data_IF_610199780097
#
_entry.id   IF_610199780097
#
_cell.length_a   1.000
_cell.length_b   1.000
_cell.length_c   1.000
_cell.angle_alpha   90.00
_cell.angle_beta   90.00
_cell.angle_gamma   90.00
#
_symmetry.space_group_name_H-M   'P 1'
#
loop_
_entity.id
_entity.type
_entity.pdbx_description
1 polymer ?
#
# COMPACT_ATOMS: atom_id res chain seq x y z
N UNK A 1 6.22 -6.54 70.82
CA UNK A 1 5.28 -7.83 69.95
C UNK A 1 3.87 -7.19 70.33
N UNK A 2 3.28 -7.42 69.35
CA UNK A 2 3.95 -7.92 67.91
C UNK A 2 2.82 -6.50 66.74
N UNK A 3 3.96 -6.48 65.41
CA UNK A 3 3.79 -7.23 64.22
C UNK A 3 2.51 -7.14 63.47
N UNK A 4 2.16 -6.89 62.15
CA UNK A 4 2.83 -6.75 61.37
C UNK A 4 2.56 -5.97 60.35
N UNK A 5 3.59 -5.13 59.47
CA UNK A 5 4.49 -5.23 58.58
C UNK A 5 3.75 -5.77 57.09
N UNK A 6 3.32 -4.88 56.30
CA UNK A 6 2.90 -4.76 54.86
C UNK A 6 4.10 -4.60 54.07
N UNK A 7 5.09 -5.09 53.40
CA UNK A 7 6.53 -5.01 52.24
C UNK A 7 5.98 -3.81 51.32
N UNK A 8 6.18 -2.43 51.67
CA UNK A 8 6.54 -1.63 50.02
C UNK A 8 8.03 -1.97 49.44
N UNK A 9 7.93 -2.93 48.61
CA UNK A 9 9.01 -3.43 48.03
C UNK A 9 9.31 -2.53 46.67
N UNK A 10 10.19 -1.87 46.94
CA UNK A 10 10.67 -1.05 45.71
C UNK A 10 11.31 -1.50 44.80
N UNK A 11 10.44 -1.86 43.73
CA UNK A 11 11.18 -2.53 42.69
C UNK A 11 11.95 -1.73 41.95
N UNK A 12 13.49 -1.43 42.05
CA UNK A 12 14.78 -0.74 41.22
C UNK A 12 14.05 -0.95 39.76
N UNK A 13 14.21 0.30 38.78
CA UNK A 13 13.92 0.13 37.59
C UNK A 13 15.29 -0.44 37.03
N UNK A 14 15.39 -1.64 36.47
CA UNK A 14 16.62 -1.75 35.65
C UNK A 14 16.24 -1.58 34.15
N UNK A 15 17.19 -0.66 33.60
CA UNK A 15 17.07 -0.09 32.30
C UNK A 15 16.81 -1.29 31.57
N UNK A 16 16.42 -1.25 30.22
CA UNK A 16 15.74 -2.65 29.49
C UNK A 16 17.16 -2.44 28.30
N UNK A 17 17.73 -3.97 28.74
CA UNK A 17 18.57 -4.19 27.48
C UNK A 17 17.87 -4.62 26.62
N UNK A 18 18.18 -4.49 24.97
CA UNK A 18 17.69 -5.45 24.09
C UNK A 18 18.49 -6.15 23.44
N UNK A 19 17.58 -7.49 23.98
CA UNK A 19 18.24 -9.07 23.44
C UNK A 19 17.30 -8.86 22.05
N UNK A 20 17.95 -9.46 20.91
CA UNK A 20 17.84 -10.16 19.72
C UNK A 20 16.84 -11.24 20.03
N UNK A 21 15.16 -11.20 19.76
CA UNK A 21 14.67 -11.74 19.56
C UNK A 21 14.29 -11.98 18.08
N UNK A 22 15.20 -12.93 17.11
CA UNK A 22 14.59 -13.24 16.06
C UNK A 22 13.05 -13.95 16.00
N UNK A 23 12.19 -13.42 15.55
CA UNK A 23 11.13 -13.69 15.52
C UNK A 23 10.42 -14.15 13.98
N UNK A 24 10.90 -15.02 13.53
CA UNK A 24 10.09 -15.83 12.66
C UNK A 24 8.54 -15.81 12.61
N UNK A 25 8.27 -15.11 11.52
CA UNK A 25 6.59 -14.68 11.54
C UNK A 25 6.83 -15.99 9.92
N UNK A 26 5.43 -16.73 9.75
CA UNK A 26 4.73 -17.66 9.11
C UNK A 26 4.43 -17.55 7.51
N UNK A 27 5.56 -16.47 7.38
CA UNK A 27 5.34 -16.46 5.80
C UNK A 27 7.03 -16.13 5.02
N UNK A 28 7.38 -17.32 4.74
CA UNK A 28 9.28 -17.23 4.45
C UNK A 28 9.69 -15.90 3.91
N UNK A 29 9.65 -14.89 3.88
CA UNK A 29 9.97 -13.70 3.67
C UNK A 29 10.49 -12.72 4.31
N UNK A 30 12.02 -12.80 4.57
CA UNK A 30 12.46 -12.27 5.74
C UNK A 30 13.02 -10.49 4.92
N UNK A 31 12.66 -9.68 5.99
CA UNK A 31 12.61 -8.28 6.28
C UNK A 31 13.82 -7.89 5.88
N UNK A 32 15.12 -9.05 6.00
CA UNK A 32 16.34 -8.51 5.80
C UNK A 32 17.09 -8.80 4.00
N UNK A 33 16.19 -9.61 3.43
CA UNK A 33 16.01 -10.10 2.51
C UNK A 33 16.18 -8.62 1.36
N UNK A 34 14.92 -7.99 1.59
CA UNK A 34 14.20 -7.35 0.70
C UNK A 34 15.64 -5.80 0.77
N UNK A 35 16.26 -5.70 1.71
CA UNK A 35 17.17 -4.12 2.06
C UNK A 35 18.40 -4.79 1.71
N UNK A 36 18.51 -6.19 1.50
CA UNK A 36 19.97 -6.83 1.00
C UNK A 36 20.27 -6.77 -0.84
N UNK A 37 19.17 -7.14 -1.67
CA UNK A 37 18.80 -6.42 -2.75
C UNK A 37 18.40 -5.34 -3.46
N UNK A 38 18.49 -4.71 -3.04
CA UNK A 38 17.61 -3.50 -3.66
C UNK A 38 18.80 -2.26 -3.31
N UNK A 39 19.93 -2.12 -3.51
CA UNK A 39 21.06 -1.41 -3.57
C UNK A 39 21.92 -1.26 -5.14
N UNK A 40 21.41 -2.43 -6.23
CA UNK A 40 21.38 -2.08 -7.22
C UNK A 40 20.69 -1.30 -8.18
N UNK A 41 19.53 -1.11 -7.68
CA UNK A 41 18.52 -0.46 -8.23
C UNK A 41 18.47 0.76 -8.81
N UNK A 42 19.30 1.43 -8.05
CA UNK A 42 19.41 2.92 -7.74
C UNK A 42 20.20 3.58 -9.07
N UNK A 43 20.17 3.02 -10.50
CA UNK A 43 20.70 3.77 -11.75
C UNK A 43 19.78 4.25 -11.99
N UNK A 44 19.89 5.79 -12.94
CA UNK A 44 19.34 6.29 -13.43
C UNK A 44 18.07 5.21 -14.59
N UNK A 45 16.91 5.13 -14.17
CA UNK A 45 16.24 4.28 -15.11
C UNK A 45 16.43 4.76 -16.67
N UNK A 46 17.13 4.05 -16.99
CA UNK A 46 17.23 4.18 -18.73
C UNK A 46 15.75 3.38 -19.45
N UNK A 47 15.23 3.94 -19.89
CA UNK A 47 14.34 3.70 -21.22
C UNK A 47 14.60 2.23 -22.14
N UNK A 48 15.34 1.83 -21.58
CA UNK A 48 15.49 0.49 -22.70
C UNK A 48 16.07 -0.44 -21.98
N UNK A 49 14.86 -1.20 -21.27
CA UNK A 49 14.49 -2.62 -21.07
C UNK A 49 13.08 -3.40 -21.46
N UNK A 50 13.61 -4.17 -22.83
CA UNK A 50 12.41 -4.47 -23.60
C UNK A 50 11.23 -4.89 -22.92
N UNK A 51 11.40 -5.33 -21.31
CA UNK A 51 10.04 -5.86 -20.63
C UNK A 51 9.32 -4.71 -19.78
N UNK A 52 9.73 -3.05 -19.60
CA UNK A 52 9.50 -1.70 -19.56
C UNK A 52 8.58 -1.34 -20.30
N UNK A 53 8.48 -1.93 -21.17
CA UNK A 53 7.67 -1.29 -22.94
C UNK A 53 6.50 -1.49 -22.70
N UNK A 54 5.54 -2.90 -22.17
CA UNK A 54 4.63 -3.38 -21.99
C UNK A 54 3.90 -2.77 -21.00
N UNK A 55 3.74 -2.63 -19.47
CA UNK A 55 3.24 -2.16 -18.75
C UNK A 55 3.23 -0.30 -19.22
N UNK A 56 3.80 0.16 -19.55
CA UNK A 56 4.09 1.65 -19.75
C UNK A 56 2.89 2.19 -21.69
N UNK A 57 3.27 0.94 -21.96
CA UNK A 57 2.23 0.91 -23.22
C UNK A 57 0.63 0.97 -22.60
N UNK A 58 0.25 0.02 -21.83
CA UNK A 58 -0.92 -0.13 -21.59
C UNK A 58 -1.12 1.05 -20.38
N UNK A 59 -0.35 1.73 -19.66
CA UNK A 59 -0.52 2.76 -18.97
C UNK A 59 -0.66 4.19 -19.54
N UNK A 60 0.00 4.20 -20.74
CA UNK A 60 -0.41 5.14 -22.06
C UNK A 60 -1.39 5.45 -22.34
N UNK A 61 -2.02 3.99 -22.74
CA UNK A 61 -3.41 4.11 -23.18
C UNK A 61 -4.46 4.21 -22.54
N UNK A 62 -4.48 4.00 -20.38
CA UNK A 62 -5.62 4.13 -20.05
C UNK A 62 -5.47 5.79 -19.41
N UNK A 63 -4.91 6.54 -20.02
CA UNK A 63 -4.89 8.03 -19.83
C UNK A 63 -4.13 8.80 -18.90
N UNK A 64 -2.77 9.03 -19.48
CA UNK A 64 -2.23 9.92 -18.76
C UNK A 64 -2.38 11.47 -18.11
N UNK A 65 -2.71 11.14 -16.80
CA UNK A 65 -3.33 12.52 -16.29
C UNK A 65 -1.57 12.98 -15.68
N UNK A 66 -1.37 13.77 -16.60
CA UNK A 66 -0.13 14.50 -16.10
C UNK A 66 -0.03 15.25 -15.25
N UNK A 67 -0.52 15.16 -13.91
CA UNK A 67 -0.65 15.56 -12.57
C UNK A 67 0.35 14.82 -11.77
N UNK A 68 1.21 15.76 -11.07
CA UNK A 68 1.99 15.11 -10.08
C UNK A 68 1.25 14.66 -8.67
N UNK A 69 0.06 14.70 -8.43
CA UNK A 69 -0.76 14.01 -7.95
C UNK A 69 -1.84 13.30 -8.04
N UNK A 70 -2.15 12.50 -7.16
CA UNK A 70 -3.01 11.33 -7.22
C UNK A 70 -4.64 12.21 -7.38
N UNK A 71 -5.56 11.79 -7.87
CA UNK A 71 -7.19 12.34 -8.20
C UNK A 71 -7.40 12.97 -6.59
N UNK A 72 -7.59 13.87 -6.69
CA UNK A 72 -8.43 14.57 -5.15
C UNK A 72 -9.08 13.71 -4.17
N UNK A 73 -9.74 12.72 -4.89
CA UNK A 73 -10.71 11.55 -4.26
C UNK A 73 -9.75 10.45 -3.48
N UNK A 74 -8.88 9.97 -4.14
CA UNK A 74 -7.90 9.46 -3.65
C UNK A 74 -7.02 9.99 -2.43
N UNK A 75 -6.62 11.43 -2.80
CA UNK A 75 -6.07 11.88 -1.66
C UNK A 75 -6.72 12.40 -0.20
N UNK A 76 -8.24 12.47 -0.58
CA UNK A 76 -8.57 13.11 0.73
C UNK A 76 -9.69 11.73 1.44
N UNK A 77 -9.23 10.38 0.43
CA UNK A 77 -9.68 9.26 1.26
C UNK A 77 -11.45 9.03 0.89
N UNK A 78 -11.84 9.57 -0.62
CA UNK A 78 -13.20 9.47 -0.59
C UNK A 78 -13.43 8.52 -1.89
N UNK A 79 -12.98 7.31 -2.27
CA UNK A 79 -12.97 6.67 -3.41
C UNK A 79 -14.43 5.68 -3.20
N UNK A 80 -14.70 5.87 -2.19
CA UNK A 80 -16.14 4.41 -1.69
C UNK A 80 -15.57 3.45 -1.53
N UNK A 81 -14.13 3.15 -1.24
CA UNK A 81 -13.67 1.79 -0.99
C UNK A 81 -12.81 2.11 0.34
N UNK A 82 -13.73 1.54 1.56
CA UNK A 82 -13.79 1.87 2.67
C UNK A 82 -11.99 1.32 3.63
N UNK A 83 -11.43 0.20 3.13
CA UNK A 83 -10.02 0.12 3.22
C UNK A 83 -9.10 0.89 2.34
N UNK A 84 -9.15 0.97 1.42
CA UNK A 84 -8.56 2.02 1.39
C UNK A 84 -8.59 3.79 1.26
N UNK A 85 -9.83 4.33 1.77
CA UNK A 85 -10.05 5.74 2.72
C UNK A 85 -9.62 5.77 3.51
N UNK A 86 -10.00 4.57 4.63
CA UNK A 86 -9.59 4.55 6.06
C UNK A 86 -8.05 4.64 5.50
N UNK A 87 -7.23 3.87 4.87
CA UNK A 87 -5.25 3.92 4.56
C UNK A 87 -5.19 5.43 4.04
N UNK A 88 -5.77 6.27 3.24
CA UNK A 88 -5.74 7.35 2.95
C UNK A 88 -5.32 8.60 3.94
N UNK A 89 -6.68 8.71 4.76
CA UNK A 89 -6.95 9.34 5.87
C UNK A 89 -5.96 8.64 7.43
N UNK A 90 -5.60 7.38 7.66
CA UNK A 90 -4.56 7.33 7.83
C UNK A 90 -2.89 8.16 7.78
N UNK A 91 -3.31 7.87 6.68
CA UNK A 91 -1.48 8.67 6.27
C UNK A 91 -1.12 9.57 6.21
N UNK A 92 -2.34 10.66 6.00
CA UNK A 92 -2.32 12.13 6.46
C UNK A 92 -3.07 12.36 7.33
N UNK A 93 -2.82 11.77 8.86
CA UNK A 93 -2.94 12.11 10.14
C UNK A 93 -1.96 11.60 10.84
N UNK A 94 -1.17 10.39 10.33
CA UNK A 94 0.21 9.46 10.71
C UNK A 94 1.19 9.94 10.53
N UNK A 95 1.53 9.91 8.92
CA UNK A 95 2.56 10.03 7.93
C UNK A 95 2.75 8.53 7.72
N UNK A 96 1.71 7.54 8.06
CA UNK A 96 1.96 6.19 8.22
C UNK A 96 0.88 5.55 7.67
N UNK A 97 1.24 4.07 6.90
CA UNK A 97 0.20 3.42 6.52
C UNK A 97 0.32 1.91 6.60
N UNK A 98 -0.47 0.91 6.76
CA UNK A 98 0.00 -0.44 6.84
C UNK A 98 0.47 -1.01 5.55
N UNK A 99 1.44 -1.72 5.39
CA UNK A 99 2.38 -2.28 4.13
C UNK A 99 0.91 -2.50 3.32
N UNK A 100 0.15 -3.64 3.76
CA UNK A 100 -1.01 -4.30 3.42
C UNK A 100 -1.95 -3.03 2.72
N UNK A 101 -2.54 -2.42 3.05
CA UNK A 101 -3.48 -0.95 2.06
C UNK A 101 -2.55 -0.28 1.73
N UNK A 102 -1.60 -0.06 1.51
CA UNK A 102 -0.86 0.51 0.30
C UNK A 102 -0.54 -0.06 -0.76
N UNK A 103 -0.35 -1.49 -0.63
CA UNK A 103 -0.57 -2.14 -1.63
C UNK A 103 -2.27 -2.72 -2.35
N UNK A 104 -3.46 -2.38 -1.49
CA UNK A 104 -4.59 -2.40 -1.96
C UNK A 104 -4.46 -0.97 -2.62
N UNK A 105 -4.15 0.17 -2.05
CA UNK A 105 -4.19 1.30 -2.94
C UNK A 105 -3.47 1.67 -4.15
N UNK A 106 -2.00 1.16 -4.11
CA UNK A 106 -1.76 1.18 -4.84
C UNK A 106 -2.57 0.18 -6.33
N UNK A 107 -2.67 -0.94 -6.13
CA UNK A 107 -3.82 -1.96 -7.25
C UNK A 107 -5.13 -0.85 -7.53
N UNK A 108 -5.61 -0.25 -6.89
CA UNK A 108 -6.87 0.49 -7.11
C UNK A 108 -6.44 1.62 -8.18
N UNK A 109 -5.35 2.33 -7.66
CA UNK A 109 -4.45 3.57 -8.90
C UNK A 109 -4.47 3.16 -9.79
N UNK A 110 -3.56 1.76 -9.76
CA UNK A 110 -2.86 1.40 -11.40
C UNK A 110 -3.58 0.76 -12.41
N UNK A 111 -4.96 -0.58 -11.42
CA UNK A 111 -5.24 -1.15 -12.28
C UNK A 111 -6.88 -0.87 -12.66
N UNK A 112 -7.41 -0.35 -11.38
CA UNK A 112 -9.23 -0.20 -11.47
C UNK A 112 -9.00 1.22 -11.94
N UNK A 113 -8.21 2.45 -11.40
CA UNK A 113 -8.42 3.83 -12.16
C UNK A 113 -7.61 4.17 -13.25
N UNK A 114 -6.47 2.73 -13.55
CA UNK A 114 -5.76 3.13 -14.88
C UNK A 114 -4.70 4.14 -14.87
N UNK A 115 -4.28 5.06 -13.69
CA UNK A 115 -3.72 6.11 -13.12
C UNK A 115 -2.07 5.43 -13.22
N UNK A 116 -1.34 6.28 -13.93
CA UNK A 116 0.17 5.91 -13.83
C UNK A 116 1.01 5.72 -12.62
N UNK A 117 1.38 4.82 -12.32
CA UNK A 117 2.13 4.35 -11.11
C UNK A 117 3.14 5.64 -10.26
N UNK A 118 3.51 5.94 -10.97
CA UNK A 118 4.49 6.91 -10.04
C UNK A 118 3.63 8.59 -9.61
N UNK A 119 2.53 8.76 -9.77
CA UNK A 119 1.82 9.41 -9.08
C UNK A 119 1.27 8.77 -7.91
N UNK A 120 1.19 8.12 -7.63
CA UNK A 120 1.39 7.55 -6.88
C UNK A 120 2.51 7.29 -6.02
N UNK A 121 3.23 7.53 -6.84
CA UNK A 121 4.78 7.06 -5.83
C UNK A 121 5.50 8.23 -5.29
N UNK A 122 4.72 9.75 -5.72
CA UNK A 122 5.20 10.83 -5.80
C UNK A 122 4.52 11.11 -3.95
N UNK A 123 2.85 10.38 -4.63
CA UNK A 123 2.29 11.30 -3.60
C UNK A 123 2.65 10.10 -1.63
N UNK A 124 3.16 9.38 -2.07
CA UNK A 124 3.92 8.72 -1.14
C UNK A 124 4.72 8.79 -0.72
N UNK A 125 5.54 9.90 -1.18
CA UNK A 125 6.81 10.18 -1.10
C UNK A 125 6.48 11.68 -0.19
N UNK A 126 5.50 12.40 -0.79
CA UNK A 126 5.49 13.80 0.01
C UNK A 126 4.71 13.35 1.56
N UNK A 127 3.59 11.91 1.79
CA UNK A 127 3.12 11.97 2.75
C UNK A 127 3.54 10.79 3.89
N UNK A 128 4.79 9.95 3.43
CA UNK A 128 5.17 8.80 4.50
C UNK A 128 6.49 9.35 4.84
N UNK A 129 5.73 9.36 6.36
CA UNK A 129 7.49 9.61 7.21
C UNK A 129 8.41 8.20 6.73
N UNK A 130 7.86 7.11 6.54
CA UNK A 130 9.13 5.79 6.04
C UNK A 130 9.34 6.07 4.49
N UNK A 131 8.92 7.55 3.83
CA UNK A 131 9.66 7.20 2.60
C UNK A 131 10.55 7.19 2.49
N UNK A 132 11.01 5.96 1.71
CA UNK A 132 12.31 5.22 1.09
C UNK A 132 12.60 5.21 -0.12
N UNK A 133 13.55 5.83 -0.85
CA UNK A 133 14.18 5.56 -2.31
C UNK A 133 14.04 4.42 -2.60
N UNK A 134 14.43 3.30 -1.68
CA UNK A 134 14.13 2.09 -2.74
C UNK A 134 13.07 1.19 -2.25
N UNK A 135 11.77 1.38 -1.18
CA UNK A 135 11.45 0.82 -0.69
C UNK A 135 9.75 1.20 -1.43
N UNK A 136 9.73 2.38 -1.53
CA UNK A 136 8.63 3.18 -1.86
C UNK A 136 8.26 2.93 -3.84
N UNK A 137 9.48 3.35 -4.33
CA UNK A 137 9.41 2.75 -5.67
C UNK A 137 9.15 1.24 -6.42
N UNK A 138 9.78 0.66 -5.34
CA UNK A 138 9.57 -1.15 -5.35
C UNK A 138 8.66 -1.40 -5.50
N UNK A 139 7.47 -1.10 -4.26
CA UNK A 139 6.20 -1.20 -3.89
C UNK A 139 5.46 -1.25 -4.83
N UNK A 140 5.27 0.12 -5.78
CA UNK A 140 4.74 0.28 -6.57
C UNK A 140 4.89 -0.35 -7.70
N UNK A 141 6.26 -0.23 -8.37
CA UNK A 141 6.58 -1.17 -9.53
C UNK A 141 6.20 -2.33 -9.29
N UNK A 142 6.51 -3.20 -8.69
CA UNK A 142 5.51 -4.80 -7.97
C UNK A 142 4.21 -4.76 -8.01
N UNK A 143 3.71 -3.70 -7.75
CA UNK A 143 1.92 -3.81 -7.48
C UNK A 143 1.40 -3.49 -9.06
N UNK A 144 2.06 -2.41 -10.14
CA UNK A 144 2.09 -2.34 -11.28
C UNK A 144 2.30 -3.19 -12.20
N UNK A 145 3.19 -4.67 -11.76
CA UNK A 145 3.76 -5.56 -12.70
C UNK A 145 4.95 -4.91 -13.92
N UNK A 146 5.30 -4.29 -13.09
CA UNK A 146 6.74 -3.55 -13.40
C UNK A 146 7.88 -4.30 -12.91
N UNK A 147 9.16 -4.04 -13.21
CA UNK A 147 10.22 -3.81 -12.99
C UNK A 147 10.90 -5.65 -12.87
N UNK A 148 11.89 -6.04 -12.02
CA UNK A 148 12.85 -6.86 -11.87
C UNK A 148 11.76 -8.20 -11.15
N UNK A 149 11.11 -7.86 -10.45
CA UNK A 149 10.17 -9.06 -9.11
C UNK A 149 8.98 -8.45 -9.57
N UNK A 150 8.14 -8.11 -10.53
CA UNK A 150 6.76 -8.01 -10.84
C UNK A 150 5.70 -8.81 -10.50
N UNK A 151 4.51 -8.33 -9.47
CA UNK A 151 4.01 -9.06 -9.60
C UNK A 151 3.04 -9.55 -10.73
N UNK A 152 2.55 -10.71 -11.27
CA UNK A 152 1.88 -10.99 -12.04
C UNK A 152 0.58 -10.17 -12.36
N UNK A 153 0.34 -9.29 -14.09
CA UNK A 153 -0.46 -8.44 -13.90
C UNK A 153 -2.27 -8.36 -13.45
N UNK A 154 -1.99 -9.51 -13.73
CA UNK A 154 -3.69 -9.83 -13.67
C UNK A 154 -4.02 -10.14 -12.19
N UNK A 155 -2.74 -10.30 -11.07
CA UNK A 155 -2.89 -9.80 -9.72
C UNK A 155 -3.65 -8.27 -9.43
N UNK A 156 -5.04 -8.35 -9.71
CA UNK A 156 -5.59 -7.38 -8.74
C UNK A 156 -5.76 -7.57 -7.91
N UNK A 157 -5.63 -6.95 -6.58
CA UNK A 157 -6.16 -6.37 -5.43
C UNK A 157 -7.50 -5.78 -5.20
N UNK A 158 -8.81 -7.25 -4.91
CA UNK A 158 -9.69 -6.60 -4.62
C UNK A 158 -9.58 -5.96 -3.45
N UNK A 159 -10.62 -4.42 -2.99
CA UNK A 159 -10.63 -3.84 -2.07
C UNK A 159 -11.34 -4.45 -0.56
N UNK A 160 -12.96 -5.00 -1.02
CA UNK A 160 -13.50 -5.97 -0.73
C UNK A 160 -13.51 -6.58 0.06
N UNK A 161 -12.71 -7.86 -0.91
CA UNK A 161 -12.06 -8.38 0.03
C UNK A 161 -10.85 -9.09 0.53
N UNK A 162 -9.80 -7.53 0.76
CA UNK A 162 -8.90 -7.51 1.35
C UNK A 162 -9.18 -6.99 2.54
N UNK A 163 -10.23 -6.21 2.69
CA UNK A 163 -10.91 -5.71 3.57
C UNK A 163 -11.46 -6.60 4.93
N UNK A 164 -12.26 -7.31 3.97
CA UNK A 164 -12.90 -9.04 4.85
C UNK A 164 -11.92 -9.93 5.37
N UNK A 165 -10.73 -9.86 4.67
CA UNK A 165 -9.58 -11.02 4.93
C UNK A 165 -8.94 -9.99 6.12
N UNK A 166 -8.37 -9.32 6.11
CA UNK A 166 -7.22 -8.63 6.71
C UNK A 166 -8.25 -7.36 7.98
N UNK A 167 -9.74 -6.83 7.83
CA UNK A 167 -10.09 -6.26 9.15
C UNK A 167 -11.41 -7.08 8.62
N UNK A 168 -11.94 -8.37 9.06
CA UNK A 168 -13.16 -8.75 9.32
C UNK A 168 -13.95 -8.12 10.29
N UNK A 169 -13.34 -7.10 11.21
CA UNK A 169 -14.29 -6.85 12.61
C UNK A 169 -15.03 -5.62 12.01
N UNK A 170 -14.00 -4.93 10.81
CA UNK A 170 -14.20 -3.43 10.23
C UNK A 170 -13.72 -2.57 11.54
N UNK A 171 -12.43 -2.49 12.32
CA UNK A 171 -12.20 -1.82 13.39
C UNK A 171 -11.07 -0.64 12.82
N UNK A 172 -10.00 -1.01 11.86
CA UNK A 172 -9.23 -0.35 11.20
C UNK A 172 -10.64 0.45 10.39
N UNK A 173 -10.96 -0.08 9.72
CA UNK A 173 -11.62 1.04 8.68
C UNK A 173 -12.49 1.88 9.73
N UNK A 174 -13.54 1.13 10.60
CA UNK A 174 -14.70 1.73 11.67
C UNK A 174 -13.50 3.06 12.27
N UNK A 175 -12.05 2.92 12.57
CA UNK A 175 -11.27 3.79 13.52
C UNK A 175 -11.42 5.07 12.35
N UNK A 176 -11.12 5.10 11.07
CA UNK A 176 -10.84 5.96 10.35
C UNK A 176 -12.14 6.53 9.85
N UNK A 177 -12.96 6.11 9.34
CA UNK A 177 -14.18 6.34 8.61
C UNK A 177 -15.37 6.21 9.56
N UNK A 178 -15.81 7.35 10.73
CA UNK A 178 -16.88 7.02 11.72
C UNK A 178 -18.19 7.18 10.79
N UNK A 179 -17.80 7.83 9.73
CA UNK A 179 -19.06 8.23 8.84
C UNK A 179 -19.66 7.01 7.89
N UNK A 180 -18.77 5.49 7.78
CA UNK A 180 -19.49 4.65 6.91
C UNK A 180 -20.97 4.13 6.54
N UNK A 181 -21.55 4.37 7.62
CA UNK A 181 -22.70 4.11 7.64
C UNK A 181 -23.43 4.92 7.08
N UNK A 182 -23.55 5.94 6.92
CA UNK A 182 -24.05 7.50 6.45
C UNK A 182 -24.21 7.65 5.02
N UNK A 183 -25.01 8.56 4.82
CA UNK A 183 -25.43 9.14 3.78
C UNK A 183 -24.26 10.04 3.18
N UNK A 184 -22.89 10.25 4.30
CA UNK A 184 -21.95 11.20 4.10
C UNK A 184 -20.92 10.32 3.07
N UNK A 185 -20.92 9.27 3.48
CA UNK A 185 -20.04 8.66 2.96
C UNK A 185 -19.90 7.94 1.11
N UNK A 186 -19.23 8.57 0.41
CA UNK A 186 -19.29 8.33 -1.11
C UNK A 186 -19.36 7.49 -1.58
N UNK A 187 -20.43 7.18 -2.42
CA UNK A 187 -20.42 5.99 -3.54
C UNK A 187 -18.71 5.54 -4.27
N UNK A 188 -19.20 4.19 -4.88
CA UNK A 188 -17.26 3.69 -5.40
C UNK A 188 -17.25 4.22 -6.44
N UNK A 189 -15.81 4.97 -6.62
CA UNK A 189 -15.41 5.98 -8.17
C UNK A 189 -15.16 4.98 -9.59
N UNK A 190 -15.64 3.51 -9.10
CA UNK A 190 -15.06 2.64 -9.98
C UNK A 190 -16.29 1.50 -9.55
N UNK A 191 -16.92 0.96 -11.17
CA UNK A 191 -17.41 -0.91 -10.82
C UNK A 191 -15.96 -1.63 -10.83
N UNK A 192 -15.89 -2.37 -9.24
CA UNK A 192 -14.57 -3.48 -9.66
C UNK A 192 -14.74 -4.30 -10.78
N UNK A 193 -15.40 -4.88 -10.49
CA UNK A 193 -15.94 -6.04 -11.22
C UNK A 193 -15.93 -5.51 -13.04
N UNK A 194 -16.03 -4.51 -13.30
CA UNK A 194 -16.21 -3.78 -14.92
C UNK A 194 -14.25 -3.51 -14.91
N UNK A 195 -13.97 -3.06 -14.18
CA UNK A 195 -13.04 -2.05 -14.26
C UNK A 195 -11.45 -3.29 -14.25
N UNK A 196 -11.74 -4.24 -13.32
CA UNK A 196 -11.47 -6.11 -13.48
C UNK A 196 -11.12 -5.91 -14.81
N UNK A 197 -11.94 -6.46 -15.40
CA UNK A 197 -12.69 -7.16 -16.35
C UNK A 197 -11.15 -6.25 -17.85
N UNK A 198 -11.50 -4.91 -17.93
CA UNK A 198 -11.04 -4.00 -18.69
C UNK A 198 -9.32 -3.70 -18.27
N UNK A 199 -9.11 -3.87 -17.34
CA UNK A 199 -7.61 -3.98 -16.67
C UNK A 199 -7.36 -5.58 -17.64
N UNK A 200 -8.15 -6.59 -17.46
CA UNK A 200 -7.23 -7.64 -17.92
C UNK A 200 -7.46 -8.03 -19.91
N UNK A 201 -8.59 -7.39 -19.89
CA UNK A 201 -8.90 -7.13 -21.35
C UNK A 201 -7.59 -6.32 -22.39
N UNK A 202 -7.20 -5.28 -21.73
CA UNK A 202 -6.11 -4.72 -21.90
C UNK A 202 -5.01 -5.25 -22.11
N UNK A 203 -4.32 -5.90 -20.49
CA UNK A 203 -3.36 -6.72 -20.96
C UNK A 203 -3.60 -7.81 -21.90
N UNK A 204 -4.61 -8.79 -22.38
CA UNK A 204 -4.42 -9.23 -22.81
C UNK A 204 -4.66 -8.97 -24.44
N UNK A 205 -4.92 -7.56 -24.75
CA UNK A 205 -4.64 -7.11 -26.32
C UNK A 205 -3.35 -6.59 -26.46
N UNK A 206 -2.41 -7.12 -25.38
CA UNK A 206 -0.74 -6.90 -25.51
C UNK A 206 0.38 -7.85 -26.79
N UNK A 207 1.00 -7.23 -27.37
CA UNK A 207 1.49 -8.37 -28.42
C UNK A 207 2.32 -9.31 -27.36
N UNK A 208 2.70 -10.45 -27.46
CA UNK A 208 3.48 -11.41 -26.90
C UNK A 208 4.97 -11.13 -27.30
#
# INVERSE_FOLDING_TARGET
MPSRAGAGNRATVRPFSPRNSVGVNSAGTNTSIIRTWQRPICGPVSTTTRGLGLVVRVQARLGSHGGRRPPSRMAGGRTGFPMVDAGQRQLWHTGWMHNRVRMVSASLLVKNLGIHWQVGEQWFWDTLVDADPASNPANWQWVAGSGADASPFFRIFNPVTQAAKFDPDGRYVGQWIPELSTADYPEPVVDLKASRREALDAYGSLPR
#
